data_IF_090072535642
#
_entry.id   IF_090072535642
#
_cell.length_a   1.000
_cell.length_b   1.000
_cell.length_c   1.000
_cell.angle_alpha   90.00
_cell.angle_beta   90.00
_cell.angle_gamma   90.00
#
_symmetry.space_group_name_H-M   'P 1'
#
loop_
_entity.id
_entity.type
_entity.pdbx_description
1 polymer ?
2 non-polymer ?
3 non-polymer ?
4 water ?
#
# COMPACT_ATOMS: atom_id res chain seq x y z
N UNK A 2 -6.17 11.82 9.25
CA UNK A 2 -5.29 12.63 8.41
C UNK A 2 -4.29 11.76 7.65
N UNK A 3 -3.94 12.20 6.45
CA UNK A 3 -3.09 11.40 5.61
C UNK A 3 -2.06 12.31 5.00
N UNK A 4 -1.06 11.68 4.35
CA UNK A 4 -0.18 12.56 3.57
C UNK A 4 0.66 13.51 4.40
N UNK A 5 0.93 14.68 3.89
CA UNK A 5 1.86 15.65 4.54
C UNK A 5 1.33 16.10 5.92
N UNK A 6 -0.01 16.12 6.06
CA UNK A 6 -0.70 16.50 7.29
C UNK A 6 -0.83 15.38 8.26
N UNK A 7 -0.31 14.18 7.97
CA UNK A 7 -0.53 12.95 8.77
C UNK A 7 0.64 12.02 8.60
N UNK A 8 1.86 12.53 8.79
CA UNK A 8 3.07 11.73 8.88
C UNK A 8 3.22 10.81 7.69
N UNK A 9 2.87 11.33 6.53
CA UNK A 9 2.97 10.53 5.27
C UNK A 9 2.14 9.22 5.25
N UNK A 10 1.10 9.13 6.12
CA UNK A 10 0.24 7.98 6.15
C UNK A 10 -0.62 7.89 4.87
N UNK A 11 -1.12 6.70 4.65
CA UNK A 11 -1.84 6.36 3.43
C UNK A 11 -3.22 5.85 3.78
N UNK A 12 -4.19 6.07 2.91
CA UNK A 12 -5.59 5.74 3.20
C UNK A 12 -5.72 4.28 2.88
N UNK A 13 -6.66 3.59 3.53
CA UNK A 13 -6.91 2.18 3.19
C UNK A 13 -7.57 2.07 1.84
N UNK A 14 -7.40 0.90 1.22
CA UNK A 14 -8.17 0.57 0.06
C UNK A 14 -7.92 1.53 -1.09
N UNK A 15 -6.71 2.04 -1.20
CA UNK A 15 -6.40 2.98 -2.31
C UNK A 15 -7.21 4.24 -2.37
N UNK A 16 -7.81 4.64 -1.23
CA UNK A 16 -8.52 5.89 -1.22
C UNK A 16 -7.50 6.97 -1.45
N UNK A 17 -7.89 8.05 -2.12
CA UNK A 17 -7.01 9.23 -2.35
C UNK A 17 -6.85 10.15 -1.10
N UNK A 18 -5.64 10.62 -0.88
CA UNK A 18 -5.39 11.55 0.21
C UNK A 18 -5.40 12.92 -0.45
N UNK A 19 -6.38 13.75 -0.10
CA UNK A 19 -6.56 15.04 -0.79
C UNK A 19 -5.42 16.03 -0.55
N UNK A 20 -5.46 17.17 -1.27
CA UNK A 20 -4.48 18.27 -1.01
C UNK A 20 -4.51 18.82 0.43
N UNK A 21 -5.65 18.63 1.08
CA UNK A 21 -5.80 18.99 2.50
C UNK A 21 -5.37 17.92 3.48
N UNK A 22 -5.15 16.71 3.02
CA UNK A 22 -4.73 15.60 3.90
C UNK A 22 -5.90 14.89 4.60
N UNK A 23 -6.93 14.61 3.80
CA UNK A 23 -8.04 13.76 4.24
C UNK A 23 -8.29 12.71 3.18
N UNK A 24 -8.84 11.60 3.63
CA UNK A 24 -9.13 10.45 2.74
C UNK A 24 -10.48 10.43 2.08
N UNK A 25 -10.52 10.09 0.80
CA UNK A 25 -11.84 9.95 0.16
C UNK A 25 -11.67 9.52 -1.28
N UNK A 26 -12.72 9.75 -2.06
CA UNK A 26 -12.71 9.36 -3.48
C UNK A 26 -13.44 10.46 -4.23
N UNK A 27 -13.19 10.48 -5.52
CA UNK A 27 -13.71 11.57 -6.35
C UNK A 27 -12.78 12.73 -6.49
N UNK A 28 -13.20 13.70 -7.32
CA UNK A 28 -12.42 14.85 -7.69
C UNK A 28 -11.76 15.67 -6.58
N UNK A 29 -12.48 15.81 -5.49
CA UNK A 29 -11.87 16.59 -4.39
C UNK A 29 -10.74 15.89 -3.66
N UNK A 30 -10.59 14.59 -3.90
CA UNK A 30 -9.53 13.79 -3.27
C UNK A 30 -8.50 13.34 -4.26
N UNK A 31 -8.97 12.81 -5.39
CA UNK A 31 -8.04 12.22 -6.37
C UNK A 31 -7.63 13.16 -7.49
N UNK A 32 -8.31 14.32 -7.60
CA UNK A 32 -8.02 15.31 -8.61
C UNK A 32 -6.84 16.16 -8.22
N UNK A 33 -6.90 17.44 -8.64
CA UNK A 33 -5.86 18.43 -8.38
C UNK A 33 -5.39 18.40 -6.92
N UNK A 34 -4.09 18.23 -6.74
CA UNK A 34 -3.48 18.19 -5.39
C UNK A 34 -3.45 16.86 -4.66
N UNK A 35 -4.03 15.80 -5.22
CA UNK A 35 -3.93 14.43 -4.59
C UNK A 35 -2.51 14.05 -4.22
N UNK A 36 -2.37 13.56 -2.97
CA UNK A 36 -1.04 13.26 -2.43
C UNK A 36 -0.68 11.80 -2.53
N UNK A 37 -1.66 10.91 -2.33
CA UNK A 37 -1.39 9.47 -2.43
C UNK A 37 -2.70 8.70 -2.64
N UNK A 38 -2.61 7.41 -2.92
CA UNK A 38 -3.79 6.58 -3.21
C UNK A 38 -4.01 6.72 -4.73
N UNK A 39 -5.26 6.57 -5.15
CA UNK A 39 -5.56 6.34 -6.62
C UNK A 39 -5.68 7.70 -7.31
N UNK A 40 -4.65 8.51 -7.23
CA UNK A 40 -4.68 9.82 -7.81
C UNK A 40 -4.94 9.78 -9.31
N UNK A 41 -5.72 10.71 -9.80
CA UNK A 41 -6.03 10.75 -11.23
C UNK A 41 -4.83 11.05 -12.08
N UNK A 42 -3.95 11.88 -11.61
CA UNK A 42 -2.65 12.06 -12.20
C UNK A 42 -1.65 11.21 -11.44
N UNK A 43 -1.20 10.10 -12.06
CA UNK A 43 -0.25 9.22 -11.36
C UNK A 43 1.05 9.93 -11.01
N UNK A 44 1.57 9.63 -9.83
CA UNK A 44 2.90 10.12 -9.48
C UNK A 44 4.03 9.58 -10.39
N UNK A 45 5.10 10.37 -10.51
CA UNK A 45 6.33 9.95 -11.25
C UNK A 45 7.27 9.20 -10.26
N UNK A 46 8.12 8.30 -10.81
CA UNK A 46 8.98 7.44 -10.02
C UNK A 46 10.12 6.93 -10.85
N UNK A 47 11.10 6.30 -10.16
CA UNK A 47 12.27 5.69 -10.83
C UNK A 47 13.23 6.62 -11.46
N UNK A 48 13.82 6.15 -12.58
CA UNK A 48 14.90 6.88 -13.25
C UNK A 48 14.41 8.22 -13.72
N UNK A 49 13.10 8.30 -14.06
CA UNK A 49 12.47 9.56 -14.51
C UNK A 49 12.20 10.57 -13.46
N UNK A 50 12.34 10.20 -12.18
CA UNK A 50 12.01 11.08 -11.13
C UNK A 50 13.11 11.05 -10.12
N UNK A 51 14.37 11.09 -10.57
CA UNK A 51 15.48 11.03 -9.56
C UNK A 51 15.52 9.91 -8.50
N UNK A 52 15.00 8.75 -8.85
CA UNK A 52 14.92 7.55 -8.07
C UNK A 52 13.80 7.50 -7.03
N UNK A 53 12.84 8.41 -7.10
CA UNK A 53 11.74 8.41 -6.12
C UNK A 53 10.91 7.12 -6.22
N UNK A 54 10.38 6.64 -5.11
CA UNK A 54 9.63 5.40 -5.16
C UNK A 54 8.13 5.75 -5.15
N UNK A 55 7.31 4.80 -5.50
CA UNK A 55 5.82 5.04 -5.39
C UNK A 55 5.34 4.80 -3.97
N UNK A 56 4.21 5.39 -3.69
CA UNK A 56 3.52 5.16 -2.44
C UNK A 56 2.49 4.04 -2.62
N UNK A 57 1.85 3.62 -1.53
CA UNK A 57 0.78 2.64 -1.54
C UNK A 57 1.25 1.31 -2.14
N UNK A 58 2.56 0.99 -2.00
CA UNK A 58 3.09 -0.27 -2.62
C UNK A 58 2.75 -0.41 -4.08
N UNK A 59 2.66 0.71 -4.82
CA UNK A 59 2.38 0.62 -6.26
C UNK A 59 3.68 0.28 -7.04
N UNK A 60 3.46 -0.18 -8.27
CA UNK A 60 4.58 -0.52 -9.16
C UNK A 60 5.02 0.68 -9.92
N UNK A 61 6.33 0.91 -10.05
CA UNK A 61 6.80 1.95 -10.95
C UNK A 61 7.03 1.38 -12.33
N UNK A 62 6.28 1.89 -13.31
CA UNK A 62 6.41 1.39 -14.68
C UNK A 62 7.76 1.68 -15.28
N UNK A 63 8.00 1.08 -16.46
CA UNK A 63 9.19 1.37 -17.32
C UNK A 63 9.25 2.85 -17.67
N UNK A 64 8.07 3.48 -17.74
CA UNK A 64 8.02 4.93 -18.11
C UNK A 64 8.05 5.86 -16.90
N UNK A 65 8.16 5.29 -15.70
CA UNK A 65 8.33 6.09 -14.49
C UNK A 65 6.98 6.73 -13.98
N UNK A 66 5.88 5.96 -14.09
CA UNK A 66 4.56 6.33 -13.50
C UNK A 66 4.14 5.22 -12.55
N UNK A 67 3.46 5.60 -11.45
CA UNK A 67 3.04 4.54 -10.54
C UNK A 67 1.64 4.02 -10.74
N UNK A 68 1.46 2.69 -10.55
CA UNK A 68 0.17 2.09 -10.85
C UNK A 68 0.16 0.64 -10.47
N UNK A 69 -0.85 -0.04 -10.95
CA UNK A 69 -1.02 -1.47 -10.78
C UNK A 69 -1.48 -2.05 -12.16
N UNK A 70 -1.15 -3.33 -12.35
CA UNK A 70 -1.57 -4.08 -13.60
C UNK A 70 -0.35 -4.34 -14.39
N UNK A 71 -0.48 -5.05 -15.54
CA UNK A 71 0.67 -5.56 -16.21
C UNK A 71 1.58 -4.46 -16.72
N UNK A 72 0.99 -3.36 -17.16
CA UNK A 72 1.72 -2.24 -17.77
C UNK A 72 2.67 -1.57 -16.78
N UNK A 73 2.28 -1.69 -15.50
CA UNK A 73 3.08 -1.12 -14.38
C UNK A 73 4.05 -2.09 -13.71
N UNK A 74 3.54 -3.27 -13.41
CA UNK A 74 4.27 -4.29 -12.62
C UNK A 74 5.00 -5.30 -13.46
N UNK A 75 4.64 -5.39 -14.75
CA UNK A 75 5.29 -6.35 -15.63
C UNK A 75 6.59 -5.82 -16.23
N UNK A 76 6.81 -6.09 -17.50
CA UNK A 76 8.09 -5.79 -18.09
C UNK A 76 8.59 -4.33 -17.91
N UNK A 77 9.84 -4.17 -17.53
CA UNK A 77 10.45 -2.86 -17.32
C UNK A 77 10.11 -2.23 -15.97
N UNK A 78 9.31 -2.92 -15.15
CA UNK A 78 8.92 -2.38 -13.79
C UNK A 78 10.19 -2.05 -13.03
N UNK A 79 10.23 -0.88 -12.41
CA UNK A 79 11.39 -0.33 -11.78
C UNK A 79 11.31 -0.36 -10.26
N UNK A 80 10.20 -0.75 -9.68
CA UNK A 80 10.07 -0.66 -8.23
C UNK A 80 8.69 -0.98 -7.79
N UNK A 81 8.52 -1.24 -6.48
CA UNK A 81 7.28 -1.75 -5.93
C UNK A 81 7.15 -3.24 -6.13
N UNK A 82 5.92 -3.81 -6.05
CA UNK A 82 5.81 -5.27 -6.13
C UNK A 82 5.77 -5.76 -7.60
N UNK A 83 6.90 -5.55 -8.23
CA UNK A 83 7.10 -5.98 -9.63
C UNK A 83 6.82 -7.48 -9.80
N UNK A 84 6.36 -7.88 -10.98
CA UNK A 84 6.08 -9.30 -11.24
C UNK A 84 7.39 -10.12 -11.25
N UNK A 85 8.48 -9.52 -11.71
CA UNK A 85 9.71 -10.26 -11.72
C UNK A 85 10.23 -10.37 -10.32
N UNK A 86 10.88 -11.49 -10.02
CA UNK A 86 11.50 -11.64 -8.68
C UNK A 86 12.54 -10.59 -8.50
N UNK A 87 12.62 -10.12 -7.28
CA UNK A 87 13.54 -9.06 -6.98
C UNK A 87 14.64 -9.59 -6.10
N UNK A 88 15.84 -9.44 -6.61
CA UNK A 88 17.03 -9.98 -5.97
C UNK A 88 17.56 -8.93 -4.99
N UNK A 89 18.15 -9.45 -3.92
CA UNK A 89 18.77 -8.67 -2.86
C UNK A 89 19.83 -9.45 -2.08
N UNK A 90 20.52 -8.73 -1.22
CA UNK A 90 21.28 -9.37 -0.15
C UNK A 90 22.58 -9.93 -0.69
N UNK A 91 23.11 -10.98 -0.06
CA UNK A 91 24.48 -11.42 -0.44
C UNK A 91 24.49 -12.01 -1.82
N UNK A 92 23.34 -12.47 -2.29
CA UNK A 92 23.21 -12.93 -3.68
C UNK A 92 23.24 -11.77 -4.72
N UNK A 93 23.10 -10.52 -4.26
CA UNK A 93 23.01 -9.36 -5.16
C UNK A 93 23.85 -8.18 -4.68
N UNK A 94 25.13 -8.38 -4.34
CA UNK A 94 26.00 -7.26 -3.91
C UNK A 94 25.59 -6.49 -2.64
N UNK A 95 24.82 -7.14 -1.74
CA UNK A 95 24.32 -6.49 -0.56
C UNK A 95 23.17 -5.50 -0.77
N UNK A 96 22.57 -5.46 -1.96
CA UNK A 96 21.44 -4.58 -2.27
C UNK A 96 20.28 -4.81 -1.30
N UNK A 97 19.72 -3.72 -0.82
CA UNK A 97 18.52 -3.72 0.02
C UNK A 97 17.22 -3.82 -0.79
N UNK A 98 16.18 -4.33 -0.14
CA UNK A 98 14.84 -4.34 -0.64
C UNK A 98 14.20 -2.99 -0.43
N UNK A 99 13.47 -2.52 -1.43
CA UNK A 99 12.79 -1.25 -1.25
C UNK A 99 11.63 -1.41 -0.24
N UNK A 100 11.24 -0.30 0.36
CA UNK A 100 10.01 -0.22 1.18
C UNK A 100 10.02 -1.19 2.34
N UNK A 101 11.21 -1.41 2.90
CA UNK A 101 11.37 -2.28 4.09
C UNK A 101 11.05 -3.70 3.83
N UNK A 102 10.91 -4.12 2.58
CA UNK A 102 10.65 -5.56 2.42
C UNK A 102 11.80 -6.39 3.00
N UNK A 103 11.49 -7.62 3.42
CA UNK A 103 12.54 -8.55 3.88
C UNK A 103 13.29 -9.17 2.69
N UNK A 104 14.59 -9.23 2.84
CA UNK A 104 15.46 -9.98 1.94
C UNK A 104 15.62 -11.39 2.51
N UNK A 105 14.96 -12.38 1.88
CA UNK A 105 15.05 -13.76 2.37
C UNK A 105 16.48 -14.32 2.43
N UNK A 106 16.57 -15.49 3.05
CA UNK A 106 17.84 -16.20 3.09
C UNK A 106 18.30 -16.49 1.66
N UNK A 107 17.37 -16.65 0.71
CA UNK A 107 17.77 -16.96 -0.67
C UNK A 107 18.05 -15.77 -1.53
N UNK A 108 17.93 -14.58 -0.93
CA UNK A 108 18.14 -13.30 -1.63
C UNK A 108 17.03 -12.84 -2.57
N UNK A 109 15.78 -12.95 -2.09
CA UNK A 109 14.60 -12.42 -2.78
C UNK A 109 13.83 -11.51 -1.84
N UNK A 110 13.24 -10.42 -2.39
CA UNK A 110 12.52 -9.46 -1.56
C UNK A 110 11.07 -9.88 -1.39
N UNK A 111 10.53 -9.84 -0.16
CA UNK A 111 9.07 -10.09 -0.05
C UNK A 111 8.70 -9.78 1.38
N UNK A 112 7.46 -10.08 1.78
CA UNK A 112 7.07 -10.03 3.19
C UNK A 112 6.35 -11.31 3.52
N UNK A 113 6.27 -11.74 4.79
CA UNK A 113 5.89 -13.13 5.07
C UNK A 113 7.01 -13.90 5.67
N UNK A 114 6.68 -14.90 6.48
CA UNK A 114 7.71 -15.58 7.28
C UNK A 114 8.86 -16.23 6.48
N UNK A 115 8.57 -16.69 5.26
CA UNK A 115 9.59 -17.17 4.31
C UNK A 115 10.69 -16.11 4.03
N UNK A 116 10.27 -14.85 4.09
CA UNK A 116 11.19 -13.74 3.83
C UNK A 116 11.78 -13.08 5.09
N UNK A 117 10.99 -12.98 6.17
CA UNK A 117 11.28 -12.13 7.30
C UNK A 117 11.73 -13.00 8.48
N UNK A 118 11.56 -14.32 8.35
CA UNK A 118 11.84 -15.29 9.41
C UNK A 118 13.31 -15.71 9.44
N UNK A 119 13.60 -16.92 9.93
CA UNK A 119 14.99 -17.39 10.01
C UNK A 119 15.73 -17.14 8.70
N UNK A 120 16.89 -16.48 8.79
CA UNK A 120 17.78 -16.27 7.62
C UNK A 120 17.60 -14.94 6.89
N UNK A 121 16.55 -14.20 7.28
CA UNK A 121 16.27 -12.87 6.75
C UNK A 121 17.55 -12.08 6.88
N UNK A 122 17.92 -11.42 5.80
CA UNK A 122 19.19 -10.69 5.72
C UNK A 122 19.08 -9.18 6.04
N UNK A 123 17.90 -8.59 5.78
CA UNK A 123 17.69 -7.13 5.90
C UNK A 123 16.18 -6.89 5.74
N UNK A 124 15.81 -5.67 5.99
CA UNK A 124 14.43 -5.24 6.02
C UNK A 124 13.76 -5.66 7.30
N UNK A 125 12.46 -5.85 7.22
CA UNK A 125 11.62 -6.06 8.37
C UNK A 125 11.68 -7.45 8.99
N UNK A 126 12.88 -7.96 9.19
CA UNK A 126 13.07 -9.29 9.76
C UNK A 126 12.42 -9.40 11.15
N UNK A 127 11.86 -10.55 11.44
CA UNK A 127 11.19 -10.76 12.70
C UNK A 127 12.14 -11.24 13.79
N UNK A 128 13.35 -11.62 13.38
CA UNK A 128 14.32 -12.27 14.26
C UNK A 128 15.12 -11.12 14.93
N UNK A 129 15.25 -11.17 16.25
CA UNK A 129 15.49 -9.91 16.95
C UNK A 129 16.93 -9.65 17.39
N UNK A 130 17.83 -9.52 16.42
CA UNK A 130 19.27 -9.42 16.65
C UNK A 130 19.75 -8.18 17.37
N UNK A 131 20.42 -8.34 18.52
CA UNK A 131 20.91 -7.22 19.30
C UNK A 131 21.84 -6.25 18.54
N UNK A 132 21.81 -4.98 18.95
CA UNK A 132 22.74 -4.05 18.35
C UNK A 132 23.40 -3.22 19.44
N UNK A 133 24.46 -2.50 19.08
CA UNK A 133 25.03 -1.51 19.97
C UNK A 133 26.18 -1.99 20.87
N UNK A 134 26.41 -1.23 21.92
CA UNK A 134 27.53 -1.44 22.84
C UNK A 134 27.57 -2.81 23.55
N UNK A 135 26.38 -3.41 23.78
CA UNK A 135 26.31 -4.75 24.39
C UNK A 135 26.19 -5.87 23.37
N UNK A 136 26.38 -5.53 22.09
CA UNK A 136 26.46 -6.49 21.01
C UNK A 136 27.67 -6.17 20.09
N UNK A 137 28.82 -5.94 20.69
CA UNK A 137 30.06 -5.71 19.96
C UNK A 137 30.08 -4.51 19.03
N UNK A 138 29.17 -3.57 19.21
CA UNK A 138 29.09 -2.38 18.33
C UNK A 138 28.37 -2.63 17.01
N UNK A 139 27.74 -3.81 16.90
CA UNK A 139 26.90 -4.11 15.73
C UNK A 139 25.90 -2.98 15.42
N UNK A 140 25.81 -2.57 14.14
CA UNK A 140 24.78 -1.64 13.71
C UNK A 140 23.69 -2.45 13.01
N UNK A 141 22.51 -1.89 13.01
CA UNK A 141 21.35 -2.51 12.35
C UNK A 141 21.46 -2.43 10.84
N UNK A 142 20.68 -3.23 10.11
CA UNK A 142 20.62 -3.06 8.65
C UNK A 142 19.73 -1.87 8.33
N UNK A 143 19.69 -1.50 7.06
CA UNK A 143 18.71 -0.52 6.59
C UNK A 143 18.84 0.80 7.32
N UNK A 144 20.00 1.09 7.91
CA UNK A 144 20.14 2.29 8.75
C UNK A 144 19.05 2.36 9.85
N UNK A 145 18.53 1.23 10.25
CA UNK A 145 17.57 1.29 11.35
C UNK A 145 18.24 1.78 12.64
N UNK A 146 17.45 2.36 13.55
CA UNK A 146 18.04 2.93 14.76
C UNK A 146 18.27 1.84 15.80
N UNK A 147 19.46 1.89 16.44
CA UNK A 147 19.75 0.99 17.55
C UNK A 147 19.40 1.68 18.87
N UNK A 148 18.40 1.15 19.56
CA UNK A 148 17.86 1.79 20.76
C UNK A 148 18.85 1.65 21.92
N UNK A 149 18.57 2.39 23.00
CA UNK A 149 19.35 2.34 24.23
C UNK A 149 19.40 0.91 24.80
N UNK A 150 18.33 0.16 24.66
CA UNK A 150 18.28 -1.22 25.11
C UNK A 150 18.83 -2.18 24.10
N UNK A 151 19.46 -1.67 23.03
CA UNK A 151 20.12 -2.50 21.99
C UNK A 151 19.21 -3.34 21.06
N UNK A 152 18.09 -2.77 20.69
CA UNK A 152 17.19 -3.40 19.71
C UNK A 152 17.00 -2.46 18.52
N UNK A 153 16.83 -3.03 17.33
CA UNK A 153 16.75 -2.25 16.09
C UNK A 153 15.33 -1.85 15.77
N UNK A 154 15.14 -0.61 15.34
CA UNK A 154 13.76 -0.26 14.96
C UNK A 154 13.70 1.14 14.43
N UNK A 155 12.45 1.57 14.20
CA UNK A 155 12.16 2.98 13.89
C UNK A 155 11.03 3.45 14.81
N UNK A 156 11.20 4.64 15.38
CA UNK A 156 10.20 5.17 16.29
C UNK A 156 10.94 5.86 17.42
N UNK A 157 10.22 6.69 18.20
CA UNK A 157 10.93 7.50 19.22
C UNK A 157 11.73 6.63 20.21
N UNK A 158 11.21 5.46 20.57
CA UNK A 158 11.97 4.59 21.46
C UNK A 158 13.28 4.09 20.90
N UNK A 159 13.45 4.17 19.59
CA UNK A 159 14.66 3.64 18.92
C UNK A 159 15.58 4.77 18.47
N UNK A 160 15.03 5.78 17.79
CA UNK A 160 15.81 6.87 17.19
C UNK A 160 15.96 8.08 18.06
N UNK A 161 15.18 8.13 19.15
CA UNK A 161 15.09 9.33 20.03
C UNK A 161 16.24 9.31 21.00
N UNK A 162 16.04 9.80 22.23
CA UNK A 162 17.13 9.77 23.23
C UNK A 162 17.70 8.36 23.54
N UNK A 163 19.04 8.24 23.56
CA UNK A 163 19.74 6.98 23.83
C UNK A 163 20.00 6.13 22.59
N UNK A 164 19.51 6.57 21.42
CA UNK A 164 19.84 5.90 20.11
C UNK A 164 21.37 5.76 19.93
N UNK A 165 21.84 4.56 19.54
CA UNK A 165 23.27 4.23 19.48
C UNK A 165 23.93 4.36 18.12
N UNK A 166 23.14 4.11 17.07
CA UNK A 166 23.65 4.15 15.69
C UNK A 166 22.48 4.23 14.76
N UNK A 167 22.75 4.30 13.47
CA UNK A 167 21.66 4.33 12.48
C UNK A 167 21.05 5.70 12.34
N UNK A 168 19.79 5.73 11.90
CA UNK A 168 19.10 6.99 11.61
C UNK A 168 18.58 7.70 12.83
N UNK A 169 19.46 7.89 13.81
CA UNK A 169 19.12 8.63 15.03
C UNK A 169 18.69 10.06 14.80
N UNK A 170 17.86 10.55 15.71
CA UNK A 170 17.38 11.91 15.72
C UNK A 170 18.57 12.87 15.86
N UNK A 171 19.45 12.58 16.81
CA UNK A 171 20.57 13.47 17.08
C UNK A 171 21.72 12.69 17.69
N UNK B 2 -2.81 9.32 13.89
CA UNK B 2 -2.58 7.95 14.23
C UNK B 2 -2.89 6.93 13.13
N UNK B 3 -2.29 5.76 13.19
CA UNK B 3 -2.66 4.70 12.23
C UNK B 3 -3.64 3.70 12.83
N UNK B 4 -4.13 2.82 12.01
CA UNK B 4 -5.00 1.73 12.51
C UNK B 4 -6.29 2.22 13.15
N UNK B 5 -6.67 1.50 14.20
CA UNK B 5 -8.01 1.62 14.73
C UNK B 5 -8.15 3.02 15.33
N UNK B 6 -7.03 3.62 15.74
CA UNK B 6 -7.06 4.96 16.37
C UNK B 6 -7.07 6.03 15.36
N UNK B 7 -6.93 5.65 14.08
CA UNK B 7 -6.84 6.64 13.01
C UNK B 7 -7.65 6.31 11.77
N UNK B 8 -8.89 5.86 11.95
CA UNK B 8 -9.76 5.54 10.79
C UNK B 8 -9.06 4.56 9.80
N UNK B 9 -8.31 3.59 10.32
CA UNK B 9 -7.70 2.53 9.53
C UNK B 9 -6.56 2.98 8.65
N UNK B 10 -6.01 4.16 8.95
CA UNK B 10 -4.86 4.64 8.17
C UNK B 10 -3.69 3.67 8.24
N UNK B 11 -2.86 3.75 7.19
CA UNK B 11 -1.72 2.90 7.01
C UNK B 11 -0.49 3.69 7.00
N UNK B 12 0.61 3.06 7.41
CA UNK B 12 1.87 3.75 7.44
C UNK B 12 2.53 3.60 6.09
N UNK B 13 3.40 4.50 5.81
CA UNK B 13 4.13 4.39 4.50
C UNK B 13 5.16 3.27 4.55
N UNK B 14 5.63 2.83 3.36
CA UNK B 14 6.81 1.99 3.35
C UNK B 14 6.74 0.70 4.17
N UNK B 15 5.54 0.14 4.24
CA UNK B 15 5.30 -1.05 5.05
C UNK B 15 5.63 -0.94 6.50
N UNK B 16 5.81 0.27 7.01
CA UNK B 16 6.00 0.39 8.46
C UNK B 16 4.83 -0.20 9.17
N UNK B 17 5.13 -0.76 10.35
CA UNK B 17 4.14 -1.42 11.13
C UNK B 17 3.34 -0.44 12.02
N UNK B 18 2.04 -0.60 12.07
CA UNK B 18 1.20 0.19 12.99
C UNK B 18 1.10 -0.49 14.36
N UNK B 19 1.66 0.16 15.39
CA UNK B 19 1.68 -0.43 16.76
C UNK B 19 0.25 -0.55 17.32
N UNK B 20 0.13 -1.28 18.43
CA UNK B 20 -1.16 -1.37 19.13
C UNK B 20 -1.68 -0.04 19.56
N UNK B 21 -0.80 0.95 19.67
CA UNK B 21 -1.27 2.26 20.12
C UNK B 21 -1.57 3.22 18.95
N UNK B 22 -1.41 2.74 17.73
CA UNK B 22 -1.72 3.55 16.50
C UNK B 22 -0.54 4.49 16.07
N UNK B 23 0.70 4.05 16.27
CA UNK B 23 1.90 4.83 15.86
C UNK B 23 2.68 4.00 14.83
N UNK B 24 3.31 4.70 13.89
CA UNK B 24 4.01 3.95 12.81
C UNK B 24 5.48 3.77 13.12
N UNK B 25 5.99 2.58 12.87
CA UNK B 25 7.44 2.30 13.13
C UNK B 25 7.93 0.95 12.69
N UNK B 26 9.08 0.55 13.21
CA UNK B 26 9.67 -0.72 12.89
C UNK B 26 10.32 -1.23 14.16
N UNK B 27 10.43 -2.56 14.25
CA UNK B 27 11.00 -3.23 15.41
C UNK B 27 9.86 -3.84 16.26
N UNK B 28 10.27 -4.56 17.30
CA UNK B 28 9.30 -5.27 18.13
C UNK B 28 8.14 -4.47 18.73
N UNK B 29 8.36 -3.20 19.03
CA UNK B 29 7.27 -2.42 19.67
C UNK B 29 6.13 -2.13 18.67
N UNK B 30 6.42 -2.29 17.38
CA UNK B 30 5.51 -1.90 16.29
C UNK B 30 5.05 -3.15 15.54
N UNK B 31 5.99 -4.01 15.15
CA UNK B 31 5.68 -5.17 14.32
C UNK B 31 5.32 -6.39 15.09
N UNK B 32 5.56 -6.34 16.40
CA UNK B 32 5.35 -7.50 17.26
C UNK B 32 3.91 -7.60 17.74
N UNK B 33 3.69 -8.17 18.93
CA UNK B 33 2.36 -8.22 19.50
C UNK B 33 1.60 -6.91 19.33
N UNK B 34 0.36 -6.97 18.88
CA UNK B 34 -0.49 -5.76 18.83
C UNK B 34 -0.40 -5.01 17.47
N UNK B 35 0.53 -5.43 16.63
CA UNK B 35 0.70 -4.83 15.29
C UNK B 35 -0.63 -4.86 14.54
N UNK B 36 -1.03 -3.70 13.99
CA UNK B 36 -2.36 -3.63 13.34
C UNK B 36 -2.27 -3.74 11.84
N UNK B 37 -1.20 -3.21 11.28
CA UNK B 37 -1.10 -3.24 9.80
C UNK B 37 0.38 -2.98 9.45
N UNK B 38 0.69 -2.93 8.16
CA UNK B 38 2.10 -3.03 7.76
C UNK B 38 2.73 -4.40 7.87
N UNK B 39 4.05 -4.37 7.97
CA UNK B 39 4.85 -5.61 7.98
C UNK B 39 4.86 -6.31 9.33
N UNK B 40 3.67 -6.54 9.88
CA UNK B 40 3.57 -7.27 11.17
C UNK B 40 4.27 -8.63 11.10
N UNK B 41 5.02 -8.98 12.13
CA UNK B 41 5.70 -10.27 12.23
C UNK B 41 4.78 -11.46 12.15
N UNK B 42 3.55 -11.38 12.67
CA UNK B 42 2.54 -12.42 12.46
C UNK B 42 1.66 -11.94 11.32
N UNK B 43 1.75 -12.59 10.18
CA UNK B 43 1.08 -12.06 8.99
C UNK B 43 -0.42 -12.25 9.18
N UNK B 44 -1.20 -11.39 8.54
CA UNK B 44 -2.62 -11.39 8.71
C UNK B 44 -3.21 -12.50 7.81
N UNK B 45 -4.42 -12.93 8.16
CA UNK B 45 -5.20 -13.84 7.34
C UNK B 45 -6.03 -13.05 6.30
N UNK B 46 -6.38 -13.72 5.20
CA UNK B 46 -7.08 -13.10 4.08
C UNK B 46 -7.63 -14.21 3.17
N UNK B 47 -8.46 -13.83 2.21
CA UNK B 47 -8.97 -14.79 1.26
C UNK B 47 -10.08 -15.67 1.81
N UNK B 48 -10.16 -16.88 1.27
CA UNK B 48 -11.30 -17.73 1.52
C UNK B 48 -11.14 -18.33 2.90
N UNK B 49 -9.88 -18.36 3.36
CA UNK B 49 -9.54 -18.79 4.70
C UNK B 49 -10.08 -17.81 5.78
N UNK B 50 -10.39 -16.56 5.41
CA UNK B 50 -10.83 -15.55 6.39
C UNK B 50 -12.00 -14.67 5.95
N UNK B 51 -13.09 -15.30 5.51
CA UNK B 51 -14.34 -14.61 5.20
C UNK B 51 -14.28 -13.73 3.97
N UNK B 52 -13.23 -13.90 3.17
CA UNK B 52 -13.04 -13.02 2.01
C UNK B 52 -12.43 -11.68 2.40
N UNK B 53 -11.97 -11.56 3.64
CA UNK B 53 -11.21 -10.38 4.09
C UNK B 53 -10.04 -10.19 3.12
N UNK B 54 -9.78 -8.94 2.73
CA UNK B 54 -8.62 -8.61 1.90
C UNK B 54 -7.44 -8.26 2.82
N UNK B 55 -6.27 -8.15 2.22
CA UNK B 55 -5.12 -7.65 2.93
C UNK B 55 -5.13 -6.17 2.95
N UNK B 56 -4.43 -5.60 3.90
CA UNK B 56 -4.25 -4.16 3.92
C UNK B 56 -2.89 -3.88 3.21
N UNK B 57 -2.54 -2.61 3.07
CA UNK B 57 -1.21 -2.21 2.47
C UNK B 57 -0.99 -2.80 1.02
N UNK B 58 -2.06 -3.01 0.27
CA UNK B 58 -1.96 -3.57 -1.10
C UNK B 58 -1.07 -4.81 -1.16
N UNK B 59 -1.13 -5.60 -0.11
CA UNK B 59 -0.35 -6.84 -0.06
C UNK B 59 -1.06 -7.90 -0.84
N UNK B 60 -0.29 -8.87 -1.31
CA UNK B 60 -0.86 -10.02 -1.95
C UNK B 60 -1.41 -11.03 -0.94
N UNK B 61 -2.60 -11.52 -1.23
CA UNK B 61 -3.17 -12.63 -0.46
C UNK B 61 -2.75 -14.03 -1.09
N UNK B 62 -1.93 -14.81 -0.40
CA UNK B 62 -1.39 -16.05 -0.93
C UNK B 62 -2.49 -17.10 -1.08
N UNK B 63 -2.16 -18.17 -1.80
CA UNK B 63 -3.05 -19.30 -1.93
C UNK B 63 -3.49 -19.85 -0.55
N UNK B 64 -2.67 -19.67 0.48
CA UNK B 64 -2.95 -20.23 1.82
C UNK B 64 -3.66 -19.22 2.72
N UNK B 65 -3.95 -18.06 2.16
CA UNK B 65 -4.62 -17.00 2.92
C UNK B 65 -3.76 -16.28 3.95
N UNK B 66 -2.53 -15.95 3.56
CA UNK B 66 -1.73 -15.06 4.37
C UNK B 66 -1.31 -13.90 3.52
N UNK B 67 -1.20 -12.74 4.17
CA UNK B 67 -0.78 -11.48 3.46
C UNK B 67 0.74 -11.32 3.32
N UNK B 68 1.24 -10.94 2.12
CA UNK B 68 2.70 -10.65 1.97
C UNK B 68 3.03 -10.31 0.53
N UNK B 69 4.31 -10.40 0.19
CA UNK B 69 4.83 -9.99 -1.12
C UNK B 69 5.86 -11.03 -1.48
N UNK B 70 6.20 -11.05 -2.79
CA UNK B 70 7.15 -12.03 -3.34
C UNK B 70 6.38 -13.16 -4.01
N UNK B 71 7.10 -14.04 -4.72
CA UNK B 71 6.43 -15.04 -5.53
C UNK B 71 5.44 -15.93 -4.74
N UNK B 72 5.79 -16.30 -3.50
CA UNK B 72 4.95 -17.16 -2.70
C UNK B 72 3.56 -16.59 -2.42
N UNK B 73 3.45 -15.26 -2.53
CA UNK B 73 2.21 -14.57 -2.20
C UNK B 73 1.52 -14.05 -3.43
N UNK B 74 2.27 -13.39 -4.30
CA UNK B 74 1.71 -12.83 -5.55
C UNK B 74 1.59 -13.76 -6.75
N UNK B 75 2.27 -14.91 -6.67
CA UNK B 75 2.39 -15.89 -7.77
C UNK B 75 1.24 -16.88 -7.75
N UNK B 76 1.48 -18.11 -8.17
CA UNK B 76 0.40 -19.12 -8.35
C UNK B 76 -0.58 -19.19 -7.19
N UNK B 77 -1.88 -19.10 -7.46
CA UNK B 77 -2.81 -19.23 -6.33
C UNK B 77 -3.12 -17.95 -5.58
N UNK B 78 -2.40 -16.85 -5.89
CA UNK B 78 -2.65 -15.52 -5.30
C UNK B 78 -4.18 -15.22 -5.40
N UNK B 79 -4.81 -14.79 -4.30
CA UNK B 79 -6.27 -14.54 -4.27
C UNK B 79 -6.63 -13.07 -4.37
N UNK B 80 -5.67 -12.18 -4.18
CA UNK B 80 -5.94 -10.73 -4.16
C UNK B 80 -4.68 -9.91 -4.03
N UNK B 81 -4.83 -8.60 -4.15
CA UNK B 81 -3.67 -7.75 -4.12
C UNK B 81 -3.07 -7.76 -5.53
N UNK B 82 -1.83 -7.25 -5.67
CA UNK B 82 -1.14 -7.18 -6.98
C UNK B 82 -0.61 -8.55 -7.42
N UNK B 83 -1.52 -9.51 -7.59
CA UNK B 83 -1.17 -10.83 -8.09
C UNK B 83 -0.42 -10.67 -9.41
N UNK B 84 0.48 -11.60 -9.71
CA UNK B 84 1.21 -11.61 -10.98
C UNK B 84 0.30 -11.98 -12.17
N UNK B 85 -0.76 -12.70 -11.88
CA UNK B 85 -1.77 -13.01 -12.85
C UNK B 85 -2.69 -11.84 -13.07
N UNK B 86 -3.03 -11.54 -14.34
CA UNK B 86 -3.96 -10.46 -14.61
C UNK B 86 -5.30 -10.77 -13.92
N UNK B 87 -5.96 -9.76 -13.41
CA UNK B 87 -7.20 -9.96 -12.69
C UNK B 87 -8.40 -9.44 -13.50
N UNK B 88 -9.40 -10.29 -13.72
CA UNK B 88 -10.54 -9.97 -14.61
C UNK B 88 -11.66 -9.27 -13.85
N UNK B 89 -12.41 -8.42 -14.53
CA UNK B 89 -13.46 -7.58 -13.92
C UNK B 89 -14.46 -7.05 -14.95
N UNK B 90 -15.62 -6.60 -14.48
CA UNK B 90 -16.43 -5.79 -15.35
C UNK B 90 -17.36 -6.61 -16.20
N UNK B 91 -17.78 -6.03 -17.31
CA UNK B 91 -18.77 -6.75 -18.15
C UNK B 91 -18.16 -8.00 -18.75
N UNK B 92 -16.84 -8.03 -18.91
CA UNK B 92 -16.21 -9.23 -19.44
C UNK B 92 -16.10 -10.30 -18.35
N UNK B 93 -16.32 -9.94 -17.08
CA UNK B 93 -16.26 -10.93 -15.98
C UNK B 93 -17.57 -10.96 -15.17
N UNK B 94 -18.73 -10.87 -15.84
CA UNK B 94 -20.06 -10.98 -15.14
C UNK B 94 -20.39 -9.83 -14.15
N UNK B 95 -19.76 -8.68 -14.32
CA UNK B 95 -20.00 -7.51 -13.48
C UNK B 95 -19.13 -7.42 -12.24
N UNK B 96 -18.25 -8.40 -12.07
CA UNK B 96 -17.33 -8.40 -10.89
C UNK B 96 -16.58 -7.07 -10.66
N UNK B 97 -16.60 -6.59 -9.42
CA UNK B 97 -15.88 -5.39 -9.08
C UNK B 97 -14.43 -5.77 -8.83
N UNK B 98 -13.52 -4.84 -9.08
CA UNK B 98 -12.13 -5.00 -8.58
C UNK B 98 -12.07 -4.71 -7.05
N UNK B 99 -11.29 -5.47 -6.30
CA UNK B 99 -11.13 -5.12 -4.88
C UNK B 99 -10.37 -3.83 -4.65
N UNK B 100 -10.53 -3.30 -3.44
CA UNK B 100 -9.72 -2.15 -2.97
C UNK B 100 -9.73 -0.97 -3.96
N UNK B 101 -10.91 -0.72 -4.51
CA UNK B 101 -11.19 0.41 -5.40
C UNK B 101 -10.32 0.45 -6.68
N UNK B 102 -9.69 -0.66 -7.00
CA UNK B 102 -8.90 -0.64 -8.27
C UNK B 102 -9.84 -0.38 -9.45
N UNK B 103 -9.29 0.25 -10.50
CA UNK B 103 -10.10 0.53 -11.71
C UNK B 103 -10.26 -0.71 -12.59
N UNK B 104 -11.49 -0.94 -13.06
CA UNK B 104 -11.74 -2.01 -14.04
C UNK B 104 -11.65 -1.33 -15.39
N UNK B 105 -10.64 -1.65 -16.21
CA UNK B 105 -10.46 -0.89 -17.45
C UNK B 105 -11.50 -1.31 -18.50
N UNK B 106 -11.52 -0.57 -19.60
CA UNK B 106 -12.41 -0.84 -20.72
C UNK B 106 -12.27 -2.32 -21.14
N UNK B 107 -11.05 -2.88 -21.00
CA UNK B 107 -10.76 -4.24 -21.50
C UNK B 107 -11.09 -5.29 -20.47
N UNK B 108 -11.58 -4.83 -19.30
CA UNK B 108 -12.00 -5.72 -18.23
C UNK B 108 -10.84 -6.30 -17.40
N UNK B 109 -9.86 -5.47 -17.08
CA UNK B 109 -8.78 -5.88 -16.15
C UNK B 109 -8.59 -4.86 -15.04
N UNK B 110 -8.17 -5.36 -13.86
CA UNK B 110 -7.96 -4.46 -12.73
C UNK B 110 -6.60 -3.83 -12.71
N UNK B 111 -6.59 -2.53 -12.41
CA UNK B 111 -5.29 -1.86 -12.33
C UNK B 111 -5.43 -0.47 -11.74
N UNK B 112 -4.36 0.32 -11.72
CA UNK B 112 -4.43 1.76 -11.34
C UNK B 112 -3.51 2.45 -12.32
N UNK B 113 -3.83 3.68 -12.74
CA UNK B 113 -3.08 4.34 -13.83
C UNK B 113 -4.07 4.64 -14.96
N UNK B 114 -3.71 5.56 -15.82
CA UNK B 114 -4.68 6.16 -16.76
C UNK B 114 -5.26 5.15 -17.79
N UNK B 115 -4.48 4.14 -18.11
CA UNK B 115 -5.08 3.06 -18.97
C UNK B 115 -6.29 2.42 -18.33
N UNK B 116 -6.24 2.21 -17.01
CA UNK B 116 -7.25 1.54 -16.29
C UNK B 116 -8.39 2.50 -15.80
N UNK B 117 -7.95 3.63 -15.32
CA UNK B 117 -8.89 4.57 -14.65
C UNK B 117 -9.48 5.65 -15.57
N UNK B 118 -8.87 5.81 -16.77
CA UNK B 118 -9.25 6.83 -17.72
C UNK B 118 -10.31 6.30 -18.70
N UNK B 119 -10.47 7.01 -19.81
CA UNK B 119 -11.55 6.66 -20.76
C UNK B 119 -11.77 5.20 -20.84
N UNK B 120 -13.05 4.79 -20.73
CA UNK B 120 -13.48 3.45 -20.78
C UNK B 120 -13.56 2.69 -19.45
N UNK B 121 -13.08 3.33 -18.36
CA UNK B 121 -13.11 2.73 -17.01
C UNK B 121 -14.53 2.37 -16.68
N UNK B 122 -14.73 1.15 -16.18
CA UNK B 122 -16.09 0.57 -15.91
C UNK B 122 -16.53 0.73 -14.45
N UNK B 123 -15.55 0.81 -13.58
CA UNK B 123 -15.82 0.82 -12.12
C UNK B 123 -14.55 1.00 -11.35
N UNK B 124 -14.68 1.19 -10.01
CA UNK B 124 -13.50 1.52 -9.17
C UNK B 124 -13.14 2.99 -9.36
N UNK B 125 -11.88 3.30 -9.06
CA UNK B 125 -11.43 4.73 -8.98
C UNK B 125 -11.19 5.47 -10.29
N UNK B 126 -12.21 5.44 -11.18
CA UNK B 126 -12.10 6.02 -12.53
C UNK B 126 -11.93 7.52 -12.37
N UNK B 127 -11.14 8.09 -13.31
CA UNK B 127 -10.92 9.53 -13.38
C UNK B 127 -11.93 10.26 -14.20
N UNK B 128 -12.76 9.49 -14.90
CA UNK B 128 -13.66 10.09 -15.92
C UNK B 128 -14.81 10.94 -15.32
N UNK B 129 -15.09 10.70 -14.03
CA UNK B 129 -15.97 11.58 -13.23
C UNK B 129 -17.34 11.74 -13.94
N UNK B 130 -17.89 10.67 -14.50
CA UNK B 130 -19.23 10.77 -15.08
C UNK B 130 -20.29 11.39 -14.12
N UNK B 131 -21.02 12.36 -14.61
CA UNK B 131 -22.09 12.96 -13.79
C UNK B 131 -23.09 11.86 -13.31
N UNK B 132 -23.64 12.08 -12.11
CA UNK B 132 -24.65 11.20 -11.52
C UNK B 132 -25.82 12.05 -11.03
N UNK B 133 -26.91 11.37 -10.68
CA UNK B 133 -28.00 11.99 -9.92
C UNK B 133 -29.01 12.72 -10.78
N UNK B 134 -29.67 13.72 -10.19
CA UNK B 134 -30.83 14.39 -10.84
C UNK B 134 -30.55 14.94 -12.25
N UNK B 135 -29.38 15.54 -12.40
CA UNK B 135 -29.06 16.22 -13.63
C UNK B 135 -28.37 15.25 -14.60
N UNK B 136 -28.27 13.99 -14.20
CA UNK B 136 -27.71 12.95 -15.06
C UNK B 136 -28.68 11.78 -15.29
N UNK B 137 -29.95 12.15 -15.47
CA UNK B 137 -31.02 11.16 -15.65
C UNK B 137 -31.09 10.10 -14.57
N UNK B 138 -30.74 10.46 -13.32
CA UNK B 138 -30.77 9.53 -12.20
C UNK B 138 -29.66 8.48 -12.12
N UNK B 139 -28.58 8.69 -12.86
CA UNK B 139 -27.57 7.64 -12.94
C UNK B 139 -27.01 7.52 -11.52
N UNK B 140 -26.77 6.30 -11.07
CA UNK B 140 -26.13 6.15 -9.76
C UNK B 140 -24.66 5.76 -9.99
N UNK B 141 -23.84 5.89 -8.96
CA UNK B 141 -22.40 5.66 -9.12
C UNK B 141 -22.09 4.19 -9.04
N UNK B 142 -20.95 3.71 -9.55
CA UNK B 142 -20.52 2.34 -9.29
C UNK B 142 -20.02 2.17 -7.81
N UNK B 143 -19.78 0.94 -7.39
CA UNK B 143 -19.17 0.67 -6.06
C UNK B 143 -19.91 1.23 -4.82
N UNK B 144 -21.18 1.58 -4.94
CA UNK B 144 -21.90 2.32 -3.87
C UNK B 144 -21.23 3.65 -3.50
N UNK B 145 -20.40 4.19 -4.40
CA UNK B 145 -19.94 5.56 -4.23
C UNK B 145 -21.16 6.52 -3.99
N UNK B 146 -20.92 7.58 -3.22
CA UNK B 146 -21.94 8.58 -2.97
C UNK B 146 -22.03 9.60 -4.17
N UNK B 147 -23.26 9.89 -4.58
CA UNK B 147 -23.53 10.94 -5.51
C UNK B 147 -23.79 12.30 -4.90
N UNK B 148 -22.84 13.24 -5.04
CA UNK B 148 -22.93 14.56 -4.38
C UNK B 148 -24.10 15.46 -4.89
N UNK B 149 -24.42 16.51 -4.13
CA UNK B 149 -25.46 17.45 -4.62
C UNK B 149 -25.09 18.09 -5.99
N UNK B 150 -23.81 18.16 -6.30
CA UNK B 150 -23.32 18.72 -7.53
C UNK B 150 -23.35 17.72 -8.70
N UNK B 151 -23.67 16.44 -8.44
CA UNK B 151 -23.79 15.40 -9.50
C UNK B 151 -22.46 14.73 -9.77
N UNK B 152 -21.59 14.53 -8.77
CA UNK B 152 -20.25 13.87 -9.01
C UNK B 152 -20.05 12.76 -7.94
N UNK B 153 -19.59 11.55 -8.34
CA UNK B 153 -19.38 10.38 -7.44
C UNK B 153 -18.11 10.44 -6.64
N UNK B 154 -18.21 10.03 -5.39
CA UNK B 154 -17.08 9.93 -4.51
C UNK B 154 -17.37 9.42 -3.10
N UNK B 155 -16.44 9.68 -2.21
CA UNK B 155 -16.54 9.31 -0.79
C UNK B 155 -15.94 10.47 -0.01
N UNK B 156 -16.65 10.94 1.03
CA UNK B 156 -16.26 12.14 1.74
C UNK B 156 -17.49 12.96 2.17
N UNK B 157 -17.32 13.90 3.10
CA UNK B 157 -18.48 14.76 3.58
C UNK B 157 -19.24 15.43 2.43
N UNK B 158 -18.51 15.86 1.38
CA UNK B 158 -19.14 16.59 0.28
C UNK B 158 -19.91 15.70 -0.67
N UNK B 159 -19.64 14.40 -0.63
CA UNK B 159 -20.34 13.40 -1.40
C UNK B 159 -21.42 12.64 -0.67
N UNK B 160 -21.10 12.18 0.55
CA UNK B 160 -21.95 11.29 1.30
C UNK B 160 -22.80 12.08 2.29
N UNK B 161 -22.46 13.37 2.47
CA UNK B 161 -23.05 14.24 3.56
C UNK B 161 -24.31 14.97 3.05
N UNK B 162 -24.59 16.19 3.57
CA UNK B 162 -25.71 16.99 3.05
C UNK B 162 -25.73 17.03 1.51
N UNK B 163 -26.96 16.80 1.03
CA UNK B 163 -27.24 16.74 -0.40
C UNK B 163 -26.90 15.47 -1.14
N UNK B 164 -26.34 14.45 -0.45
CA UNK B 164 -25.97 13.16 -1.06
C UNK B 164 -27.28 12.67 -1.70
N UNK B 165 -27.19 12.24 -2.97
CA UNK B 165 -28.39 11.80 -3.74
C UNK B 165 -28.63 10.28 -3.78
N UNK B 166 -27.56 9.49 -3.65
CA UNK B 166 -27.60 8.03 -3.78
C UNK B 166 -26.24 7.45 -3.43
N UNK B 167 -26.18 6.12 -3.35
CA UNK B 167 -25.00 5.42 -2.90
C UNK B 167 -24.96 5.34 -1.41
N UNK B 168 -23.77 5.07 -0.82
CA UNK B 168 -23.68 4.94 0.65
C UNK B 168 -23.72 6.26 1.40
N UNK B 169 -24.86 6.97 1.31
CA UNK B 169 -25.00 8.29 1.95
C UNK B 169 -25.02 8.02 3.44
N UNK B 170 -24.53 9.00 4.18
CA UNK B 170 -24.66 9.08 5.66
C UNK B 170 -26.12 9.02 6.13
#
# INVERSE_FOLDING_TARGET
>A
XRCGEQGSNMECPNNLCCSQYGYCGMGGDYCGKGCQNGACWTSKRCGSQAGGATCTNNQCCSQYGYCGFGAEYCGAGCQGGPCRADIKCGSQAGGKLCPNNLCCSQWGFCGLGSEFCGGGCQSGACSTDKPCGKDAGGRVCTNNYCCSKWGSCGIGPGYCGAGCQSGGCDG
>B
XRCGEQGSNMECPNNLCCSQYGYCGMGGDYCGKGCQNGACWTSKRCGSQAGGATCTNNQCCSQYGYCGFGAEYCGAGCQGGPCRADIKCGSQAGGKLCPNNLCCSQWGFCGLGSEFCGGGCQSGACSTDKPCGKDAGGRVCTNNYCCSKWGSCGIGPGYCGAGCQSGGCDG
#
